data_IF_592074133749
#
_entry.id   IF_592074133749
#
_cell.length_a   1.000
_cell.length_b   1.000
_cell.length_c   1.000
_cell.angle_alpha   90.00
_cell.angle_beta   90.00
_cell.angle_gamma   90.00
#
_symmetry.space_group_name_H-M   'P 1'
#
loop_
_entity.id
_entity.type
_entity.pdbx_description
1 polymer ?
#
# COMPACT_ATOMS: atom_id res chain seq x y z
N UNK A 1 36.54 -16.91 -29.99
CA UNK A 1 36.05 -16.19 -31.38
C UNK A 1 36.34 -14.85 -30.90
N UNK A 2 36.32 -13.62 -31.67
CA UNK A 2 35.90 -12.02 -31.32
C UNK A 2 34.68 -11.63 -31.40
N UNK A 3 34.27 -11.00 -30.90
CA UNK A 3 32.58 -10.27 -30.94
C UNK A 3 32.28 -9.70 -32.52
N UNK A 4 33.56 -9.60 -33.16
CA UNK A 4 33.29 -9.38 -34.29
C UNK A 4 33.10 -10.47 -35.57
N UNK A 5 33.82 -11.92 -34.82
CA UNK A 5 33.81 -12.92 -35.64
C UNK A 5 32.28 -13.96 -35.12
N UNK A 6 31.50 -13.34 -34.32
CA UNK A 6 30.36 -14.19 -33.12
C UNK A 6 29.23 -13.63 -34.27
N UNK A 7 29.70 -12.30 -34.61
CA UNK A 7 28.09 -11.35 -35.08
C UNK A 7 27.12 -11.25 -34.39
N UNK A 8 25.79 -11.67 -35.06
CA UNK A 8 24.48 -11.63 -34.56
C UNK A 8 23.70 -13.00 -34.11
N UNK A 9 24.96 -13.96 -33.88
CA UNK A 9 24.28 -15.07 -34.02
C UNK A 9 23.82 -15.16 -32.19
N UNK A 10 23.11 -15.95 -32.10
CA UNK A 10 21.95 -16.46 -30.87
C UNK A 10 21.48 -17.80 -30.97
N UNK A 11 22.57 -18.31 -30.18
CA UNK A 11 22.56 -20.18 -30.42
C UNK A 11 21.38 -20.98 -29.37
N UNK A 12 20.67 -20.34 -28.79
CA UNK A 12 20.00 -20.71 -27.81
C UNK A 12 18.43 -20.03 -28.23
N UNK A 13 18.53 -18.88 -28.88
CA UNK A 13 17.60 -18.30 -29.00
C UNK A 13 16.72 -17.11 -27.99
N UNK A 14 17.65 -16.89 -27.11
CA UNK A 14 16.81 -16.33 -26.03
C UNK A 14 16.71 -14.71 -26.13
N UNK A 15 17.11 -14.41 -27.20
CA UNK A 15 16.99 -12.98 -28.00
C UNK A 15 18.41 -12.05 -27.39
N UNK A 16 19.19 -12.81 -26.90
CA UNK A 16 20.76 -12.43 -26.41
C UNK A 16 21.75 -12.74 -27.26
N UNK A 17 22.56 -11.85 -28.27
CA UNK A 17 23.04 -12.33 -29.00
C UNK A 17 25.13 -13.39 -28.36
N UNK A 18 25.38 -13.99 -28.78
CA UNK A 18 26.43 -14.94 -27.87
C UNK A 18 27.19 -13.86 -28.22
N UNK A 19 28.24 -13.25 -28.56
CA UNK A 19 29.04 -12.17 -28.12
C UNK A 19 29.06 -11.23 -26.79
N UNK A 20 26.85 -11.39 -26.62
CA UNK A 20 26.87 -10.98 -25.12
C UNK A 20 26.73 -12.04 -23.83
N UNK A 21 26.05 -13.17 -24.21
CA UNK A 21 25.88 -14.22 -23.74
C UNK A 21 27.09 -15.17 -23.79
N UNK A 22 27.46 -15.64 -22.07
CA UNK A 22 28.03 -16.34 -22.12
C UNK A 22 27.51 -18.02 -21.91
N UNK A 23 25.81 -17.84 -21.59
CA UNK A 23 25.25 -19.07 -21.26
C UNK A 23 24.66 -19.41 -22.88
N UNK A 24 24.72 -20.53 -23.20
CA UNK A 24 23.80 -21.33 -24.43
C UNK A 24 22.72 -22.31 -23.91
N UNK A 25 22.19 -22.20 -22.45
CA UNK A 25 21.18 -23.46 -22.23
C UNK A 25 19.91 -22.62 -22.49
N UNK A 26 19.17 -23.04 -22.80
CA UNK A 26 17.93 -22.37 -23.15
C UNK A 26 16.65 -21.68 -21.96
N UNK A 27 17.09 -22.47 -20.77
CA UNK A 27 16.55 -22.21 -19.67
C UNK A 27 17.36 -21.11 -18.41
N UNK A 28 18.61 -20.65 -19.15
CA UNK A 28 19.34 -19.83 -18.43
C UNK A 28 19.37 -19.15 -19.08
N UNK A 29 19.23 -17.51 -18.41
CA UNK A 29 19.54 -16.23 -19.05
C UNK A 29 20.29 -15.32 -18.32
N UNK A 30 21.09 -14.81 -18.93
CA UNK A 30 22.22 -13.59 -18.01
C UNK A 30 20.84 -12.34 -17.86
N UNK A 31 21.50 -12.08 -16.39
CA UNK A 31 20.39 -10.71 -16.20
C UNK A 31 20.77 -9.36 -16.62
N UNK A 32 22.20 -9.44 -17.56
CA UNK A 32 22.55 -8.36 -17.91
C UNK A 32 24.13 -9.10 -18.91
N UNK A 33 24.60 -8.47 -20.05
CA UNK A 33 25.19 -8.55 -20.75
C UNK A 33 26.73 -8.95 -19.75
N UNK A 34 27.03 -10.38 -20.01
CA UNK A 34 28.25 -10.76 -19.52
C UNK A 34 28.06 -11.31 -17.88
N UNK A 35 26.65 -10.93 -17.57
CA UNK A 35 26.89 -11.34 -16.01
C UNK A 35 26.98 -13.08 -15.44
N UNK A 36 27.70 -12.54 -14.31
CA UNK A 36 27.91 -14.41 -13.13
C UNK A 36 26.47 -14.89 -12.82
N UNK A 37 25.17 -13.78 -12.87
CA UNK A 37 24.02 -13.72 -12.28
C UNK A 37 23.00 -14.01 -13.53
N UNK A 38 22.60 -14.72 -13.49
CA UNK A 38 20.90 -15.31 -15.00
C UNK A 38 20.19 -15.78 -13.77
N UNK A 39 18.33 -15.86 -14.76
CA UNK A 39 17.60 -16.42 -14.20
C UNK A 39 17.41 -17.72 -15.09
N UNK A 40 16.89 -18.20 -13.91
CA UNK A 40 16.92 -19.99 -14.08
C UNK A 40 15.37 -20.27 -14.03
N UNK A 41 15.40 -21.28 -15.27
CA UNK A 41 13.57 -21.74 -15.50
C UNK A 41 13.58 -23.40 -15.09
N UNK A 42 12.58 -23.95 -15.14
CA UNK A 42 13.02 -25.68 -15.37
C UNK A 42 13.93 -26.25 -16.67
N UNK A 43 14.37 -27.57 -16.18
CA UNK A 43 15.32 -27.67 -18.12
C UNK A 43 13.94 -28.15 -18.85
N UNK A 44 14.45 -27.62 -20.19
CA UNK A 44 13.23 -27.99 -21.19
C UNK A 44 12.49 -27.09 -21.52
N UNK A 45 12.51 -26.05 -20.77
CA UNK A 45 11.72 -24.96 -20.94
C UNK A 45 12.66 -23.91 -22.07
N UNK A 46 11.93 -22.40 -22.89
CA UNK A 46 13.43 -21.88 -23.54
C UNK A 46 12.59 -19.96 -22.70
N UNK A 47 13.64 -19.50 -22.03
CA UNK A 47 13.65 -18.04 -21.78
C UNK A 47 13.98 -17.35 -22.78
N UNK A 48 13.32 -16.21 -23.02
CA UNK A 48 13.45 -15.25 -24.04
C UNK A 48 13.63 -13.38 -23.63
N UNK A 49 14.32 -12.75 -23.96
CA UNK A 49 13.67 -11.47 -23.62
C UNK A 49 12.36 -11.23 -23.48
N UNK A 50 12.01 -10.23 -23.03
CA UNK A 50 10.50 -9.71 -22.96
C UNK A 50 10.67 -8.57 -24.12
N UNK A 51 9.55 -8.23 -24.00
CA UNK A 51 9.27 -7.19 -25.05
C UNK A 51 9.57 -5.56 -24.70
N UNK A 52 9.74 -5.31 -23.75
CA UNK A 52 10.82 -3.89 -23.43
C UNK A 52 12.10 -4.10 -23.24
N UNK A 53 12.78 -5.23 -23.05
CA UNK A 53 14.29 -5.79 -22.58
C UNK A 53 14.50 -5.99 -24.18
N UNK A 54 14.27 -6.49 -24.93
CA UNK A 54 14.44 -7.00 -26.65
C UNK A 54 14.92 -5.78 -27.24
N UNK A 55 13.54 -4.40 -27.38
CA UNK A 55 14.28 -3.16 -27.70
C UNK A 55 15.29 -2.04 -27.24
N UNK A 56 16.24 -2.68 -25.97
CA UNK A 56 17.09 -1.91 -25.38
C UNK A 56 18.74 -2.37 -26.07
N UNK A 57 19.57 -1.11 -26.06
CA UNK A 57 20.29 -1.38 -26.90
C UNK A 57 21.78 -2.38 -26.33
N UNK A 58 21.58 -2.92 -25.00
CA UNK A 58 22.37 -3.40 -24.24
C UNK A 58 21.83 -5.03 -24.46
N UNK A 59 20.83 -5.64 -25.14
CA UNK A 59 19.79 -6.28 -24.74
C UNK A 59 20.13 -7.06 -22.95
N UNK A 60 20.09 -6.22 -22.42
CA UNK A 60 19.84 -6.09 -20.61
C UNK A 60 18.28 -7.27 -20.60
N UNK A 61 18.18 -8.14 -19.33
CA UNK A 61 17.03 -8.74 -18.90
C UNK A 61 16.43 -7.81 -18.04
N UNK A 62 17.31 -7.06 -16.94
CA UNK A 62 17.53 -5.91 -16.26
C UNK A 62 17.07 -4.66 -16.65
N UNK A 63 15.87 -4.11 -16.81
CA UNK A 63 15.74 -2.51 -17.24
C UNK A 63 15.70 -1.83 -16.09
N UNK A 64 16.81 -0.47 -15.71
CA UNK A 64 16.60 0.47 -14.95
C UNK A 64 15.25 1.38 -14.89
N UNK A 65 15.29 2.20 -13.73
CA UNK A 65 13.65 3.15 -13.40
C UNK A 65 13.82 3.82 -14.60
N UNK A 66 15.65 4.26 -15.58
CA UNK A 66 14.95 5.22 -16.42
C UNK A 66 14.35 4.87 -17.79
N UNK A 67 15.28 3.42 -17.96
CA UNK A 67 14.38 2.74 -19.22
C UNK A 67 12.93 2.65 -19.28
N UNK A 68 12.04 2.82 -17.96
CA UNK A 68 10.61 2.63 -17.17
C UNK A 68 10.43 3.50 -17.08
N UNK A 69 10.79 4.91 -17.73
CA UNK A 69 9.99 5.73 -17.42
C UNK A 69 8.73 5.61 -17.93
N UNK A 70 8.22 5.22 -17.98
CA UNK A 70 6.27 5.55 -18.26
C UNK A 70 5.93 4.20 -17.09
N UNK A 71 6.54 3.03 -17.00
CA UNK A 71 6.57 2.48 -15.73
C UNK A 71 6.72 2.39 -14.27
N UNK A 72 6.96 3.62 -13.84
CA UNK A 72 7.77 3.80 -12.57
C UNK A 72 6.55 3.43 -11.26
N UNK A 73 7.37 3.23 -10.17
CA UNK A 73 6.24 2.82 -8.84
C UNK A 73 6.89 3.99 -8.04
N UNK A 74 6.13 4.73 -8.09
CA UNK A 74 6.90 6.06 -6.73
C UNK A 74 6.99 5.90 -5.59
N UNK A 75 6.30 4.50 -5.02
CA UNK A 75 6.44 3.94 -3.80
C UNK A 75 6.94 2.61 -3.91
N UNK A 76 8.20 2.58 -4.69
CA UNK A 76 8.65 1.12 -4.70
C UNK A 76 9.93 1.15 -5.36
N UNK A 77 11.58 0.90 -4.52
CA UNK A 77 12.33 0.76 -5.50
C UNK A 77 12.82 -0.49 -6.07
N UNK A 78 13.28 -0.43 -7.15
CA UNK A 78 13.87 -1.58 -7.72
C UNK A 78 15.37 -1.85 -7.50
N UNK A 79 15.83 -2.25 -6.81
CA UNK A 79 17.22 -2.24 -6.63
C UNK A 79 18.06 -3.67 -7.46
N UNK A 80 17.23 -4.42 -8.38
CA UNK A 80 17.95 -4.97 -9.16
C UNK A 80 16.84 -4.94 -10.59
N UNK A 81 16.85 -3.59 -10.92
CA UNK A 81 15.74 -3.31 -11.70
C UNK A 81 14.30 -4.33 -11.97
N UNK A 82 13.63 -4.35 -12.96
CA UNK A 82 12.69 -5.08 -13.36
C UNK A 82 13.34 -6.04 -14.40
N UNK A 83 12.86 -7.15 -14.00
CA UNK A 83 13.21 -7.97 -15.23
C UNK A 83 12.29 -8.68 -16.16
N UNK A 84 12.36 -8.38 -17.73
CA UNK A 84 11.30 -8.51 -18.29
C UNK A 84 11.75 -9.71 -19.59
N UNK A 85 11.31 -10.73 -19.37
CA UNK A 85 11.46 -11.84 -19.90
C UNK A 85 9.74 -13.06 -19.68
N UNK A 86 10.32 -13.42 -21.12
CA UNK A 86 9.33 -14.54 -21.65
C UNK A 86 9.52 -15.97 -21.38
N UNK A 87 9.33 -17.13 -21.25
CA UNK A 87 9.14 -18.45 -21.03
C UNK A 87 8.11 -18.69 -22.46
N UNK A 88 8.96 -19.55 -23.20
CA UNK A 88 8.44 -20.11 -24.54
C UNK A 88 8.02 -21.48 -24.36
N UNK A 89 7.07 -22.03 -25.64
CA UNK A 89 7.36 -22.89 -26.18
C UNK A 89 6.98 -24.21 -25.01
N UNK A 90 6.38 -23.49 -24.01
CA UNK A 90 5.66 -24.21 -22.75
C UNK A 90 4.11 -25.18 -23.19
N UNK A 91 3.56 -25.96 -22.05
CA UNK A 91 2.27 -26.59 -22.16
C UNK A 91 1.18 -25.43 -21.45
N UNK A 92 0.06 -25.06 -21.68
CA UNK A 92 -0.47 -23.89 -21.51
C UNK A 92 -1.47 -24.92 -20.18
N UNK A 93 -1.81 -23.80 -19.25
CA UNK A 93 -2.10 -23.84 -17.93
C UNK A 93 -1.32 -24.36 -16.91
N UNK A 94 0.24 -24.97 -17.34
CA UNK A 94 0.90 -25.58 -17.03
C UNK A 94 1.84 -23.98 -15.76
N UNK A 95 2.13 -24.81 -14.45
CA UNK A 95 2.87 -24.00 -13.29
C UNK A 95 4.21 -23.97 -13.34
N UNK A 96 4.98 -22.70 -14.00
CA UNK A 96 6.75 -22.90 -14.15
C UNK A 96 7.11 -22.67 -12.72
N UNK A 97 8.04 -23.30 -12.73
CA UNK A 97 8.97 -22.70 -11.44
C UNK A 97 10.31 -21.70 -12.11
N UNK A 98 10.37 -20.74 -11.64
CA UNK A 98 11.74 -20.01 -11.97
C UNK A 98 12.29 -19.47 -10.39
N UNK A 99 13.69 -19.15 -10.65
CA UNK A 99 14.59 -18.63 -9.91
C UNK A 99 15.21 -17.22 -10.46
N UNK A 100 15.04 -16.48 -9.15
CA UNK A 100 15.75 -14.88 -9.78
C UNK A 100 17.08 -14.64 -8.48
N UNK A 101 18.50 -14.44 -8.47
CA UNK A 101 19.12 -14.37 -7.65
C UNK A 101 18.61 -13.08 -7.86
N UNK A 102 19.67 -11.85 -6.35
CA UNK A 102 18.86 -10.52 -6.22
C UNK A 102 20.57 -10.16 -5.64
N UNK A 103 20.79 -8.78 -5.84
CA UNK A 103 22.12 -8.65 -5.92
C UNK A 103 22.23 -7.78 -4.31
N UNK A 104 20.77 -8.08 -3.93
CA UNK A 104 21.03 -7.30 -2.23
C UNK A 104 20.24 -8.42 -1.78
N UNK A 105 20.60 -8.80 -0.59
CA UNK A 105 20.27 -9.50 0.44
C UNK A 105 18.70 -9.26 0.69
N UNK A 106 16.98 -10.19 0.39
CA UNK A 106 15.79 -9.45 0.67
C UNK A 106 15.46 -8.84 2.11
N UNK A 107 14.82 -8.09 2.24
CA UNK A 107 15.20 -7.09 3.23
C UNK A 107 13.31 -7.11 3.83
N UNK A 108 13.03 -6.90 4.92
CA UNK A 108 11.69 -6.87 5.81
C UNK A 108 10.99 -6.40 4.93
N UNK A 109 10.97 -5.61 4.20
CA UNK A 109 9.44 -4.55 3.52
C UNK A 109 9.73 -5.38 2.09
N UNK A 110 10.61 -5.96 1.61
CA UNK A 110 10.61 -6.58 0.16
C UNK A 110 9.36 -7.08 -0.55
N UNK A 111 8.72 -6.66 -1.54
CA UNK A 111 7.89 -7.43 -1.96
C UNK A 111 7.80 -7.72 -3.37
N UNK A 112 7.53 -9.00 -3.93
CA UNK A 112 7.17 -8.84 -5.62
C UNK A 112 6.19 -8.64 -5.99
N UNK A 113 6.91 -7.24 -7.63
CA UNK A 113 5.92 -6.87 -8.00
C UNK A 113 5.89 -6.90 -9.39
N UNK A 114 4.83 -7.20 -10.32
CA UNK A 114 4.63 -7.12 -11.48
C UNK A 114 4.35 -6.30 -12.26
N UNK A 115 4.34 -6.00 -13.41
CA UNK A 115 4.22 -4.87 -14.15
C UNK A 115 3.13 -5.44 -15.33
N UNK A 116 2.20 -5.51 -15.63
CA UNK A 116 1.05 -5.65 -16.12
C UNK A 116 1.12 -5.24 -17.35
N UNK A 117 0.70 -3.79 -17.58
CA UNK A 117 0.90 -2.88 -18.76
C UNK A 117 0.62 -1.24 -18.55
N UNK A 118 0.26 -0.84 -19.12
CA UNK A 118 0.17 0.93 -18.94
C UNK A 118 -1.48 0.90 -18.08
N UNK A 119 -2.18 0.27 -18.61
CA UNK A 119 -3.40 0.91 -18.03
C UNK A 119 -3.64 -0.10 -16.23
N UNK A 120 -3.09 -1.22 -16.25
CA UNK A 120 -2.93 -1.79 -14.96
C UNK A 120 -1.79 -1.74 -14.32
N UNK A 121 -0.74 -1.25 -15.10
CA UNK A 121 0.75 -0.70 -13.87
C UNK A 121 1.10 -2.09 -13.16
N UNK A 122 1.74 -1.37 -12.08
CA UNK A 122 2.47 -2.37 -11.09
C UNK A 122 1.16 -3.16 -10.00
N UNK A 123 1.29 -4.68 -9.83
CA UNK A 123 0.35 -5.55 -9.45
C UNK A 123 1.39 -6.05 -8.29
N UNK A 124 0.58 -6.24 -7.35
CA UNK A 124 1.21 -7.44 -6.20
C UNK A 124 1.14 -8.78 -6.97
N UNK A 125 2.08 -9.49 -6.47
CA UNK A 125 1.76 -10.78 -7.20
C UNK A 125 1.36 -11.63 -6.26
N UNK A 126 0.51 -12.33 -6.76
CA UNK A 126 -0.31 -12.46 -6.40
C UNK A 126 -0.49 -14.51 -5.90
N UNK A 127 -0.63 -14.54 -4.65
CA UNK A 127 -0.07 -16.30 -4.14
C UNK A 127 -1.78 -16.90 -4.20
N UNK A 128 -1.72 -17.97 -4.67
CA UNK A 128 -2.79 -19.07 -4.53
C UNK A 128 -2.34 -20.63 -4.65
N UNK A 129 -2.81 -21.30 -5.07
CA UNK A 129 -2.59 -22.79 -5.25
C UNK A 129 -1.68 -23.33 -6.34
N UNK A 130 -1.66 -22.62 -6.81
CA UNK A 130 -0.92 -22.31 -8.28
C UNK A 130 0.67 -21.23 -8.32
N UNK A 131 0.21 -20.20 -7.69
CA UNK A 131 1.17 -19.42 -7.76
C UNK A 131 2.04 -19.02 -6.17
N UNK A 132 3.24 -19.00 -5.92
CA UNK A 132 4.23 -18.80 -4.93
C UNK A 132 4.94 -17.99 -5.35
N UNK A 133 5.44 -17.38 -3.92
CA UNK A 133 6.93 -16.71 -3.81
C UNK A 133 7.56 -17.72 -2.96
N UNK A 134 8.98 -18.23 -3.19
CA UNK A 134 9.73 -18.81 -2.15
C UNK A 134 10.99 -18.10 -2.02
N UNK A 135 12.00 -18.35 -1.30
CA UNK A 135 13.56 -17.38 -1.16
C UNK A 135 14.19 -18.37 -0.08
N UNK A 136 15.66 -18.77 -0.46
CA UNK A 136 16.36 -19.05 0.20
C UNK A 136 17.91 -18.09 0.43
N UNK A 137 18.75 -18.51 0.93
CA UNK A 137 20.32 -17.54 0.70
C UNK A 137 20.71 -18.42 0.33
N UNK A 138 21.62 -18.01 -1.17
CA UNK A 138 22.40 -18.81 -1.82
C UNK A 138 23.66 -19.72 -1.44
N UNK A 139 23.86 -21.22 -1.65
CA UNK A 139 24.93 -21.56 -1.29
C UNK A 139 26.60 -21.24 -2.20
N UNK A 140 27.26 -20.97 -1.47
CA UNK A 140 28.56 -20.82 -2.51
C UNK A 140 28.56 -19.18 -3.95
N UNK A 141 27.15 -18.39 -3.39
CA UNK A 141 26.91 -17.53 -4.45
C UNK A 141 26.36 -18.31 -5.40
N UNK A 142 25.25 -19.71 -5.47
CA UNK A 142 24.92 -19.89 -6.35
C UNK A 142 23.36 -20.17 -5.84
N UNK A 143 22.29 -19.66 -6.41
CA UNK A 143 21.06 -20.46 -6.47
C UNK A 143 20.50 -21.86 -6.90
N UNK A 144 20.21 -22.51 -5.61
CA UNK A 144 19.51 -23.89 -6.18
C UNK A 144 18.34 -23.72 -7.33
N UNK A 145 18.63 -25.00 -8.09
CA UNK A 145 17.79 -24.96 -8.93
C UNK A 145 16.40 -24.96 -8.71
N UNK A 146 15.66 -24.55 -9.54
CA UNK A 146 13.98 -24.77 -9.87
C UNK A 146 13.42 -25.38 -9.20
N UNK A 147 12.16 -25.96 -8.29
CA UNK A 147 11.66 -26.78 -7.75
C UNK A 147 12.82 -27.34 -6.54
N UNK A 148 14.17 -26.96 -6.12
CA UNK A 148 14.53 -27.41 -4.95
C UNK A 148 13.64 -27.46 -3.71
N UNK A 149 14.18 -28.21 -2.49
CA UNK A 149 13.07 -28.48 -1.39
C UNK A 149 13.90 -27.43 -0.09
N UNK A 150 14.99 -26.47 -0.81
CA UNK A 150 15.71 -25.96 0.33
C UNK A 150 14.85 -24.59 0.37
N UNK A 151 13.86 -24.08 -0.96
CA UNK A 151 12.98 -22.81 -1.30
C UNK A 151 12.06 -22.62 0.07
N UNK A 152 12.16 -21.65 0.77
CA UNK A 152 11.20 -22.08 2.41
C UNK A 152 9.93 -20.64 1.71
N UNK A 153 9.24 -20.64 1.62
CA UNK A 153 7.67 -19.79 1.12
C UNK A 153 7.95 -19.13 1.94
N UNK A 154 7.52 -17.61 1.27
CA UNK A 154 7.89 -16.17 1.54
C UNK A 154 8.90 -15.67 0.74
N UNK A 155 9.16 -14.51 0.95
CA UNK A 155 10.47 -13.84 0.93
C UNK A 155 10.48 -13.57 2.35
N UNK A 156 12.11 -14.49 2.70
CA UNK A 156 11.98 -13.97 3.89
C UNK A 156 13.43 -13.19 4.12
N UNK A 157 13.66 -12.62 5.23
CA UNK A 157 14.76 -11.58 5.50
C UNK A 157 15.87 -12.34 5.07
N UNK A 158 16.79 -11.77 4.36
CA UNK A 158 18.47 -12.21 4.32
C UNK A 158 18.30 -13.46 2.89
N UNK A 159 17.44 -13.61 2.19
CA UNK A 159 17.88 -14.05 1.23
C UNK A 159 18.14 -13.53 0.03
N UNK A 160 18.71 -14.35 -1.14
CA UNK A 160 19.51 -13.78 -2.16
C UNK A 160 18.66 -14.77 -3.60
N UNK A 161 18.30 -15.56 -3.40
CA UNK A 161 17.30 -16.63 -4.03
C UNK A 161 16.30 -16.21 -3.64
N UNK A 162 15.50 -15.76 -4.83
CA UNK A 162 13.99 -15.74 -4.64
C UNK A 162 12.96 -17.14 -5.48
N UNK A 163 12.25 -18.06 -5.69
CA UNK A 163 11.84 -18.84 -6.38
C UNK A 163 9.91 -18.34 -6.58
N UNK A 164 10.13 -18.25 -8.12
CA UNK A 164 8.52 -17.98 -8.10
C UNK A 164 7.75 -19.25 -8.56
N UNK A 165 6.56 -19.59 -8.58
CA UNK A 165 5.68 -20.52 -9.38
C UNK A 165 4.99 -19.53 -9.52
N UNK A 166 4.77 -19.47 -11.22
CA UNK A 166 3.72 -18.73 -11.87
C UNK A 166 2.78 -19.93 -12.98
N UNK A 167 1.50 -19.97 -13.05
CA UNK A 167 0.49 -20.42 -13.70
C UNK A 167 0.31 -20.06 -15.00
N UNK A 168 0.65 -20.74 -16.34
CA UNK A 168 0.45 -19.98 -17.68
C UNK A 168 -0.98 -19.69 -17.69
N UNK A 169 -1.32 -18.50 -17.92
CA UNK A 169 -2.74 -17.74 -18.22
C UNK A 169 -3.66 -17.75 -16.49
N UNK A 170 -2.60 -17.67 -15.41
CA UNK A 170 -2.72 -17.08 -14.64
C UNK A 170 -2.82 -15.84 -13.97
N UNK A 171 -3.61 -15.29 -12.45
CA UNK A 171 -3.08 -13.96 -12.44
C UNK A 171 -1.78 -13.29 -12.41
N UNK A 172 -0.76 -13.95 -12.44
CA UNK A 172 0.48 -13.30 -12.54
C UNK A 172 1.50 -13.36 -14.13
N UNK A 173 0.49 -14.44 -15.04
CA UNK A 173 0.99 -14.01 -16.43
C UNK A 173 0.46 -12.68 -16.93
N UNK A 174 1.13 -11.93 -17.35
CA UNK A 174 1.37 -10.83 -17.98
C UNK A 174 0.11 -10.81 -19.32
N UNK A 175 0.08 -11.40 -20.02
CA UNK A 175 -1.30 -11.85 -21.23
C UNK A 175 -2.29 -12.37 -20.73
N UNK A 176 -2.41 -13.15 -19.39
CA UNK A 176 -3.57 -13.59 -18.88
C UNK A 176 -4.22 -14.89 -20.04
N UNK A 177 -3.31 -15.39 -20.58
CA UNK A 177 -3.81 -16.63 -21.80
C UNK A 177 -2.86 -18.05 -21.26
N UNK A 178 -3.76 -19.05 -21.25
CA UNK A 178 -3.06 -20.37 -21.25
C UNK A 178 -2.52 -20.81 -22.26
N UNK A 179 -1.76 -19.98 -22.60
CA UNK A 179 -1.30 -20.40 -24.07
C UNK A 179 0.03 -21.15 -24.71
N UNK A 180 0.88 -21.43 -23.34
CA UNK A 180 1.78 -22.30 -23.11
C UNK A 180 3.47 -21.15 -23.68
N UNK A 181 2.95 -20.06 -23.49
CA UNK A 181 3.80 -18.82 -23.04
C UNK A 181 3.91 -17.88 -22.00
N UNK A 182 4.54 -18.17 -21.00
CA UNK A 182 4.27 -17.20 -19.73
C UNK A 182 5.42 -15.81 -19.92
N UNK A 183 4.63 -14.18 -19.84
CA UNK A 183 4.89 -13.13 -20.07
C UNK A 183 5.20 -12.86 -18.33
N UNK A 184 6.55 -12.37 -17.74
CA UNK A 184 7.01 -12.01 -17.08
C UNK A 184 7.75 -10.76 -16.71
N UNK A 185 7.07 -9.51 -16.82
CA UNK A 185 7.97 -8.69 -16.31
C UNK A 185 7.86 -8.62 -14.75
N UNK A 186 8.67 -8.39 -14.16
CA UNK A 186 8.95 -8.87 -12.21
C UNK A 186 10.26 -8.47 -12.36
N UNK A 187 9.62 -7.43 -10.74
CA UNK A 187 10.91 -7.10 -9.81
C UNK A 187 10.90 -7.73 -8.38
N UNK A 188 11.76 -7.62 -7.54
CA UNK A 188 12.13 -7.70 -5.93
C UNK A 188 11.58 -6.26 -6.29
N UNK A 189 11.00 -6.04 -5.06
CA UNK A 189 10.51 -4.35 -5.01
C UNK A 189 10.80 -3.97 -3.53
N UNK A 190 11.76 -3.16 -3.22
CA UNK A 190 11.56 -2.54 -1.78
C UNK A 190 10.68 -1.25 -1.73
N UNK A 191 9.95 -1.70 -0.30
CA UNK A 191 8.78 -0.12 -0.46
C UNK A 191 9.95 0.99 0.30
N UNK A 192 9.42 2.47 -0.53
CA UNK A 192 10.27 3.40 -0.32
C UNK A 192 9.32 3.83 0.97
N UNK A 193 10.53 3.95 1.71
CA UNK A 193 10.39 5.02 3.13
C UNK A 193 11.21 6.35 3.38
N UNK A 194 10.21 7.61 2.51
CA UNK A 194 10.27 8.25 2.52
C UNK A 194 11.33 9.35 3.68
N UNK A 195 11.63 10.27 3.51
CA UNK A 195 11.98 11.26 4.74
C UNK A 195 11.17 12.16 4.89
N UNK A 196 9.82 12.23 6.02
CA UNK A 196 8.60 13.19 5.98
C UNK A 196 9.69 14.66 6.26
N UNK A 197 8.96 15.59 5.37
CA UNK A 197 9.30 16.97 5.23
C UNK A 197 8.22 17.79 5.85
N UNK A 198 8.76 19.07 6.09
CA UNK A 198 8.07 20.43 6.95
C UNK A 198 6.89 20.23 5.62
N UNK A 199 6.68 19.96 4.67
CA UNK A 199 5.24 19.88 4.16
C UNK A 199 3.98 18.97 4.41
N UNK A 200 4.47 18.59 5.54
CA UNK A 200 3.45 17.53 6.21
C UNK A 200 2.31 18.07 6.66
N UNK A 201 0.88 17.96 6.83
CA UNK A 201 0.47 18.96 7.58
C UNK A 201 -0.88 18.16 8.58
N UNK A 202 -1.12 18.71 9.54
CA UNK A 202 -1.75 18.43 10.48
C UNK A 202 -3.08 19.22 10.87
N UNK A 203 -4.39 18.72 10.37
CA UNK A 203 -5.46 19.44 10.46
C UNK A 203 -6.71 18.87 11.91
N UNK A 204 -7.56 19.82 12.08
CA UNK A 204 -8.77 19.14 12.92
C UNK A 204 -10.20 19.48 12.07
N UNK A 205 -10.98 18.73 12.07
CA UNK A 205 -12.14 18.41 12.00
C UNK A 205 -13.17 19.39 12.22
N UNK A 206 -12.94 19.83 13.61
CA UNK A 206 -13.12 20.92 14.69
C UNK A 206 -12.06 21.55 15.43
N UNK A 207 -12.52 22.88 15.34
CA UNK A 207 -11.73 23.94 16.41
C UNK A 207 -12.08 23.61 17.75
N UNK A 208 -13.54 23.14 17.94
CA UNK A 208 -14.14 23.32 19.70
C UNK A 208 -14.61 22.02 19.96
N UNK A 209 -14.54 21.83 21.57
CA UNK A 209 -15.12 20.43 21.95
C UNK A 209 -15.45 20.97 23.36
N UNK A 210 -15.95 20.16 24.35
CA UNK A 210 -16.71 20.50 25.74
C UNK A 210 -15.75 20.15 26.49
N UNK A 211 -15.45 20.61 27.60
CA UNK A 211 -14.63 19.92 28.78
C UNK A 211 -15.04 19.20 29.51
N UNK A 212 -15.64 17.95 28.89
CA UNK A 212 -16.18 16.72 29.55
C UNK A 212 -15.22 15.56 29.68
N UNK A 213 -14.35 15.74 29.59
CA UNK A 213 -13.48 14.32 29.62
C UNK A 213 -14.11 13.43 28.57
N UNK A 214 -14.82 13.37 27.61
CA UNK A 214 -15.43 12.33 26.73
C UNK A 214 -15.90 13.28 25.47
N UNK A 215 -16.22 14.39 25.13
CA UNK A 215 -15.87 14.96 23.73
C UNK A 215 -14.56 15.05 23.25
N UNK A 216 -14.79 15.13 22.12
CA UNK A 216 -13.83 14.72 20.84
C UNK A 216 -14.11 15.30 19.47
N UNK A 217 -12.68 15.79 18.97
CA UNK A 217 -12.46 15.81 17.28
C UNK A 217 -11.39 14.89 17.06
N UNK A 218 -11.44 15.06 15.53
CA UNK A 218 -10.97 14.01 14.83
C UNK A 218 -9.59 14.76 14.50
N UNK A 219 -7.96 14.47 14.40
CA UNK A 219 -7.34 14.76 13.91
C UNK A 219 -6.50 13.97 12.84
N UNK A 220 -6.47 14.71 11.71
CA UNK A 220 -5.77 14.35 10.48
C UNK A 220 -4.63 14.93 9.87
N UNK A 221 -3.47 13.95 9.43
CA UNK A 221 -2.08 14.05 9.87
C UNK A 221 -2.18 13.49 7.86
N UNK A 222 -1.52 14.61 7.02
CA UNK A 222 -1.14 14.31 5.77
C UNK A 222 0.89 14.15 5.81
N UNK A 223 1.28 13.07 5.16
CA UNK A 223 2.62 12.92 5.52
C UNK A 223 3.15 12.79 3.88
N UNK A 224 4.27 13.75 3.56
CA UNK A 224 4.93 14.50 2.62
C UNK A 224 6.35 14.17 2.65
N UNK A 225 7.03 13.60 1.64
CA UNK A 225 8.65 13.86 1.47
C UNK A 225 8.81 15.39 1.16
N UNK A 226 10.07 15.83 0.51
CA UNK A 226 10.57 17.13 0.13
C UNK A 226 10.13 17.54 -1.41
N UNK A 227 10.01 15.93 -2.17
CA UNK A 227 9.12 15.78 -3.49
C UNK A 227 7.77 16.07 -3.53
N UNK A 228 6.81 15.62 -2.34
CA UNK A 228 5.58 16.23 -2.30
C UNK A 228 4.75 14.54 -2.24
N UNK A 229 5.70 13.22 -2.51
CA UNK A 229 4.83 12.11 -2.33
C UNK A 229 4.50 11.65 -0.92
N UNK A 230 3.84 11.34 -1.22
CA UNK A 230 2.63 10.88 0.30
C UNK A 230 3.13 9.71 1.10
N UNK A 231 3.46 9.80 2.15
CA UNK A 231 4.63 8.75 3.09
C UNK A 231 3.73 8.00 3.53
N UNK A 232 3.55 6.80 3.34
CA UNK A 232 2.74 5.48 4.17
C UNK A 232 4.05 4.76 4.79
N UNK A 233 3.55 4.36 6.04
CA UNK A 233 4.07 3.46 7.63
C UNK A 233 5.06 4.25 8.32
N UNK A 234 4.27 5.41 8.10
CA UNK A 234 5.38 6.62 9.44
C UNK A 234 4.95 6.20 10.57
N UNK A 235 5.82 6.20 11.48
CA UNK A 235 5.43 6.35 12.76
C UNK A 235 5.01 7.59 13.37
N UNK A 236 3.42 7.80 13.68
CA UNK A 236 3.20 9.17 14.43
C UNK A 236 2.55 8.83 16.03
N UNK A 237 3.20 9.89 16.48
CA UNK A 237 2.49 10.31 18.20
C UNK A 237 1.81 11.90 18.12
N UNK A 238 0.76 12.34 18.91
CA UNK A 238 0.28 13.39 19.10
C UNK A 238 0.50 13.73 20.48
N UNK A 239 0.92 15.19 20.52
CA UNK A 239 0.70 15.78 22.71
C UNK A 239 0.17 16.69 22.09
N UNK A 240 -0.62 17.21 23.56
CA UNK A 240 -1.60 18.37 23.48
C UNK A 240 -0.68 19.61 24.21
N UNK A 241 -1.07 20.55 24.21
CA UNK A 241 -0.42 21.53 25.55
C UNK A 241 -0.96 22.03 26.64
N UNK A 242 -2.50 21.74 26.36
CA UNK A 242 -3.38 21.83 27.64
C UNK A 242 -3.01 20.37 28.27
N UNK A 243 -3.05 20.16 29.16
CA UNK A 243 -3.36 19.46 30.57
C UNK A 243 -4.25 18.61 30.44
N UNK A 244 -4.19 17.03 30.19
CA UNK A 244 -5.80 16.79 30.37
C UNK A 244 -6.59 16.36 28.71
N UNK A 245 -6.22 17.00 27.73
CA UNK A 245 -6.08 16.52 26.69
C UNK A 245 -5.65 15.25 26.12
N UNK A 246 -5.87 14.77 25.50
CA UNK A 246 -5.23 13.15 25.02
C UNK A 246 -5.76 13.17 23.45
N UNK A 247 -4.26 12.45 22.60
CA UNK A 247 -3.89 11.79 21.41
C UNK A 247 -4.50 10.48 21.44
N UNK A 248 -5.20 9.83 21.12
CA UNK A 248 -4.99 8.54 21.03
C UNK A 248 -3.67 8.15 19.62
N UNK A 249 -3.80 7.03 19.63
CA UNK A 249 -2.91 5.85 18.03
C UNK A 249 -3.66 6.48 17.33
N UNK A 250 -2.40 6.88 16.45
CA UNK A 250 -2.51 6.76 14.50
C UNK A 250 -2.99 5.70 13.91
N UNK A 251 -3.94 6.19 13.17
CA UNK A 251 -4.46 4.73 12.19
C UNK A 251 -4.11 5.22 10.52
N UNK A 252 -3.35 4.85 9.94
CA UNK A 252 -2.76 4.81 8.39
C UNK A 252 -4.45 4.75 7.82
N UNK A 253 -4.55 5.76 6.85
CA UNK A 253 -5.92 5.62 6.24
C UNK A 253 -5.63 5.37 4.43
N UNK A 254 -4.45 4.75 4.53
CA UNK A 254 -3.72 4.89 2.80
C UNK A 254 -3.86 6.19 2.20
N UNK A 255 -3.12 6.15 1.10
CA UNK A 255 -2.10 7.59 0.63
C UNK A 255 -1.38 8.18 1.66
N UNK A 256 -0.26 8.00 2.76
CA UNK A 256 -0.45 8.72 3.50
C UNK A 256 -0.83 9.78 3.95
N UNK A 257 -2.08 9.53 4.49
CA UNK A 257 -3.22 9.89 5.32
C UNK A 257 -3.34 8.68 6.66
N UNK A 258 -3.19 9.22 8.13
CA UNK A 258 -3.20 9.23 9.03
C UNK A 258 -4.45 10.25 9.99
N UNK A 259 -4.87 8.90 10.96
CA UNK A 259 -6.25 10.03 11.78
C UNK A 259 -5.54 9.10 13.34
N UNK A 260 -6.08 10.39 14.09
CA UNK A 260 -6.34 9.88 15.31
C UNK A 260 -7.60 10.67 16.20
N UNK A 261 -8.56 10.26 17.39
CA UNK A 261 -9.33 11.05 18.29
C UNK A 261 -8.50 11.90 19.47
N UNK A 262 -8.79 13.21 19.41
CA UNK A 262 -8.42 13.92 20.22
C UNK A 262 -9.65 14.02 21.18
N UNK A 263 -9.10 13.52 22.27
CA UNK A 263 -10.25 13.73 23.50
C UNK A 263 -9.97 14.93 24.47
N UNK A 264 -10.96 15.63 24.68
CA UNK A 264 -11.38 16.89 25.58
C UNK A 264 -10.63 16.75 26.58
N UNK A 265 -10.03 17.31 28.00
CA UNK A 265 -9.79 17.28 29.28
C UNK A 265 -11.05 17.64 29.86
N UNK A 266 -10.75 17.88 31.48
CA UNK A 266 -12.22 18.35 32.52
C UNK A 266 -12.22 19.65 32.38
N UNK A 267 -11.13 20.08 32.01
CA UNK A 267 -10.54 22.08 32.04
C UNK A 267 -10.60 22.21 30.86
N UNK A 268 -11.54 23.50 30.98
CA UNK A 268 -11.40 24.53 29.62
C UNK A 268 -9.80 25.44 29.42
N UNK A 269 -9.82 25.46 28.46
CA UNK A 269 -8.55 26.35 27.77
C UNK A 269 -8.50 26.27 26.09
N UNK A 270 -6.97 26.25 25.60
CA UNK A 270 -6.93 26.87 24.24
C UNK A 270 -6.04 25.00 24.38
N UNK A 271 -5.71 24.94 23.42
CA UNK A 271 -4.98 23.85 23.17
C UNK A 271 -4.32 24.27 21.46
N UNK A 272 -2.94 23.53 21.28
CA UNK A 272 -2.59 23.04 20.15
C UNK A 272 -2.03 21.85 20.62
N UNK A 273 -1.98 21.17 18.84
CA UNK A 273 -1.61 19.73 19.34
C UNK A 273 -0.38 19.41 18.19
N UNK A 274 1.32 19.37 19.25
CA UNK A 274 2.31 18.82 18.24
C UNK A 274 2.19 17.40 18.36
N UNK A 275 2.48 17.00 16.91
CA UNK A 275 2.68 15.70 16.12
C UNK A 275 3.90 15.63 15.86
N UNK A 276 4.29 14.69 15.83
CA UNK A 276 6.05 13.93 16.23
C UNK A 276 5.28 12.71 14.76
N UNK A 277 6.08 12.80 13.41
CA UNK A 277 6.15 12.39 12.05
C UNK A 277 7.66 11.56 11.83
N UNK A 278 7.82 10.45 12.42
CA UNK A 278 8.94 9.75 12.51
C UNK A 278 8.92 8.23 11.24
N UNK A 279 10.00 7.86 10.83
CA UNK A 279 10.14 6.92 9.46
C UNK A 279 11.24 5.73 10.42
N UNK A 280 11.37 6.09 11.55
CA UNK A 280 12.37 5.20 12.57
C UNK A 280 14.10 5.83 12.64
N UNK A 281 14.34 6.63 11.61
CA UNK A 281 15.68 7.52 11.72
C UNK A 281 15.50 8.58 11.84
N UNK A 282 14.57 9.34 11.19
CA UNK A 282 14.03 10.67 10.95
C UNK A 282 12.95 11.08 11.51
N UNK A 283 12.66 12.04 12.08
CA UNK A 283 11.54 12.26 12.37
C UNK A 283 11.63 14.44 12.59
N UNK A 284 10.03 14.81 11.84
CA UNK A 284 9.64 16.29 12.28
C UNK A 284 8.67 16.50 13.09
N UNK A 285 8.15 17.83 13.62
CA UNK A 285 7.02 18.09 14.49
C UNK A 285 5.96 18.75 13.77
N UNK A 286 4.97 18.57 13.35
CA UNK A 286 4.03 19.60 12.60
C UNK A 286 2.76 19.92 14.07
N UNK A 287 2.95 21.19 13.54
CA UNK A 287 2.35 21.47 14.81
C UNK A 287 0.65 22.16 14.27
N UNK A 288 -0.35 22.00 14.94
CA UNK A 288 -1.75 21.94 14.62
C UNK A 288 -2.69 23.57 15.02
N UNK A 289 -3.38 23.77 13.97
CA UNK A 289 -3.98 25.32 14.76
C UNK A 289 -4.58 24.45 16.06
N UNK A 290 -5.10 25.86 16.32
CA UNK A 290 -5.27 26.09 17.83
C UNK A 290 -6.89 25.45 18.30
N UNK A 291 -6.98 24.28 19.17
CA UNK A 291 -8.20 24.16 19.41
C UNK A 291 -8.37 24.79 20.64
N UNK A 292 -10.16 24.66 21.05
CA UNK A 292 -11.07 25.83 22.32
C UNK A 292 -11.90 24.69 22.79
N UNK A 293 -11.11 24.44 24.16
CA UNK A 293 -11.80 23.16 25.07
C UNK A 293 -13.18 24.35 26.01
N UNK A 294 -13.90 24.05 25.66
CA UNK A 294 -15.19 25.37 26.13
C UNK A 294 -16.02 24.61 27.56
N UNK A 295 -16.33 25.38 28.54
CA UNK A 295 -16.72 24.54 29.46
C UNK A 295 -18.60 24.21 29.50
N UNK A 296 -19.01 23.46 29.56
CA UNK A 296 -20.27 22.85 29.03
C UNK A 296 -21.55 23.85 29.99
N UNK A 297 -22.46 23.99 28.76
CA UNK A 297 -23.29 24.97 28.69
C UNK A 297 -23.90 24.71 30.38
N UNK A 298 -24.06 26.26 31.36
CA UNK A 298 -24.74 26.15 32.33
C UNK A 298 -26.09 25.43 32.21
N UNK A 299 -26.77 24.66 33.42
CA UNK A 299 -27.86 24.01 33.79
C UNK A 299 -28.95 25.11 33.49
N UNK A 300 -29.64 24.97 32.48
CA UNK A 300 -30.69 26.37 32.92
C UNK A 300 -31.23 26.65 33.84
N UNK A 301 -31.07 27.86 34.46
CA UNK A 301 -31.66 28.75 36.18
C UNK A 301 -33.00 27.70 36.16
N UNK A 302 -33.11 27.18 37.28
CA UNK A 302 -33.79 26.63 37.79
C UNK A 302 -35.10 27.54 37.91
N UNK A 303 -36.15 27.91 37.61
CA UNK A 303 -37.21 28.43 37.68
C UNK A 303 -37.55 28.89 39.06
N UNK A 304 -37.64 30.05 39.58
CA UNK A 304 -37.64 30.15 41.23
C UNK A 304 -38.89 29.50 41.86
N UNK A 305 -38.71 28.97 42.80
CA UNK A 305 -40.46 28.49 43.38
C UNK A 305 -41.48 29.45 43.23
N UNK A 306 -42.28 29.34 42.32
CA UNK A 306 -43.44 29.88 42.54
C UNK A 306 -44.20 30.08 44.01
N UNK A 307 -43.75 31.44 44.91
CA UNK A 307 -44.05 31.43 45.93
C UNK A 307 -46.11 31.59 46.24
N UNK A 308 -46.52 30.18 46.74
CA UNK A 308 -47.92 30.38 46.69
C UNK A 308 -48.11 31.44 47.79
N UNK A 309 -48.52 32.31 46.98
CA UNK A 309 -49.73 33.33 48.32
C UNK A 309 -50.82 32.76 48.24
N UNK A 310 -51.20 32.46 49.59
CA UNK A 310 -52.56 32.08 49.70
C UNK A 310 -53.53 32.77 50.05
N UNK A 311 -54.57 32.86 49.21
CA UNK A 311 -55.79 33.70 49.32
C UNK A 311 -57.10 32.88 49.00
N UNK A 312 -57.54 32.44 49.91
CA UNK A 312 -59.03 31.31 49.99
C UNK A 312 -60.30 32.42 49.72
N UNK A 313 -60.60 32.33 48.90
CA UNK A 313 -61.96 32.65 48.02
C UNK A 313 -62.69 31.54 47.97
N UNK A 314 -64.00 31.12 48.62
CA UNK A 314 -65.12 30.16 48.21
C UNK A 314 -65.89 30.76 46.96
N UNK A 315 -66.29 30.49 46.10
CA UNK A 315 -67.33 30.78 45.33
C UNK A 315 -67.48 29.32 44.65
N UNK A 316 -68.99 28.95 44.67
CA UNK A 316 -69.71 27.67 44.18
C UNK A 316 -69.80 28.04 42.45
N UNK A 317 -69.85 27.32 41.47
CA UNK A 317 -71.13 26.94 40.82
C UNK A 317 -70.57 26.54 39.18
N UNK A 318 -71.03 25.75 38.74
CA UNK A 318 -71.63 25.25 37.55
C UNK A 318 -70.88 24.94 36.27
N UNK A 319 -70.59 23.97 35.80
CA UNK A 319 -70.59 23.48 34.92
C UNK A 319 -69.82 22.81 33.66
N UNK A 320 -69.96 21.61 33.09
CA UNK A 320 -69.29 20.91 32.54
C UNK A 320 -69.28 21.28 31.11
N UNK A 321 -67.78 21.63 30.55
CA UNK A 321 -67.86 20.90 29.36
C UNK A 321 -67.01 19.79 28.76
N UNK A 322 -66.74 18.88 28.37
CA UNK A 322 -65.95 17.82 27.89
C UNK A 322 -65.25 18.55 26.55
N UNK A 323 -63.83 18.42 26.19
CA UNK A 323 -63.54 17.89 25.36
C UNK A 323 -62.06 17.82 24.71
N UNK A 324 -61.46 17.07 24.62
CA UNK A 324 -59.87 16.05 24.47
C UNK A 324 -60.41 16.53 22.50
N UNK A 325 -59.31 16.89 21.98
CA UNK A 325 -58.54 15.82 20.91
C UNK A 325 -57.40 15.49 20.90
N UNK A 326 -56.89 14.35 20.82
CA UNK A 326 -55.50 13.22 20.85
C UNK A 326 -55.15 13.77 19.52
N UNK A 327 -54.11 14.35 19.49
CA UNK A 327 -53.19 14.57 17.96
C UNK A 327 -52.13 13.47 18.52
N UNK A 328 -52.18 12.45 17.04
CA UNK A 328 -51.24 11.26 16.91
C UNK A 328 -50.64 12.25 15.69
N UNK A 329 -49.54 12.30 15.96
CA UNK A 329 -48.34 12.67 14.80
C UNK A 329 -47.52 10.96 14.34
N UNK A 330 -47.97 10.54 13.65
CA UNK A 330 -47.26 9.06 12.83
C UNK A 330 -46.03 9.73 11.88
N UNK A 331 -44.98 9.86 12.26
CA UNK A 331 -43.44 9.66 11.67
C UNK A 331 -43.56 8.71 11.04
N UNK A 332 -44.37 9.11 9.58
CA UNK A 332 -43.71 8.04 8.30
C UNK A 332 -41.87 8.43 7.80
N UNK A 333 -41.79 6.65 8.16
CA UNK A 333 -40.58 6.42 7.34
C UNK A 333 -40.53 6.42 5.73
N UNK A 334 -40.13 6.61 4.77
CA UNK A 334 -39.77 6.73 3.76
C UNK A 334 -38.31 6.26 3.15
N UNK A 335 -38.20 5.02 3.26
CA UNK A 335 -37.53 4.13 2.48
C UNK A 335 -37.63 4.08 0.89
N UNK A 336 -36.44 5.25 0.35
CA UNK A 336 -35.80 5.46 -1.21
C UNK A 336 -34.82 4.25 -1.89
N UNK A 337 -35.61 3.04 -1.68
CA UNK A 337 -34.48 2.65 -2.81
C UNK A 337 -34.37 2.84 -4.10
N UNK A 338 -33.35 3.31 -4.55
CA UNK A 338 -32.70 3.31 -6.27
C UNK A 338 -31.88 2.50 -6.60
N UNK A 339 -32.76 1.31 -7.54
CA UNK A 339 -32.23 0.57 -8.42
C UNK A 339 -31.54 1.55 -9.57
N UNK A 340 -30.24 1.21 -9.94
CA UNK A 340 -30.07 1.47 -11.11
C UNK A 340 -29.63 0.33 -11.56
N UNK A 341 -30.43 0.08 -12.91
CA UNK A 341 -30.37 -0.90 -14.34
C UNK A 341 -29.07 -0.68 -15.25
N UNK A 342 -29.23 -1.19 -15.88
CA UNK A 342 -27.59 -1.61 -16.82
C UNK A 342 -28.12 -0.88 -18.22
N UNK A 343 -26.58 -0.30 -18.32
CA UNK A 343 -26.28 -0.70 -19.94
C UNK A 343 -24.67 -0.46 -20.13
#
# INVERSE_FOLDING_TARGET
LTDTQEGWADSDNDGVPDYLDAISEPNLMPIAANSDNWVQTENGTLLSLGAMAIVQPDFSLSLSEQQLSSANDDYFDFPDGLLDYRLVGGQPGYVYSLVIPTSFPVGPRDEIKKYIDSTLGWQLFTEDANNSVASVAATSGTCPEPGSDLYVLGLNEGSNCVQLKIEDGGPNDADGQANGMLVDPVGVASKYIGTPSDSSTATLNDDQITSNGSDSVTVTVTVFDAQGLKLEDMTISGSASLSGVSVSSFSQQGEGVYTASVTASNTSGTSTLDITIGNGTESIVVTTESITVSSPPAPPASAPPSGGGGGCVVAADGSSDASMPLLLIMAGLLFMRRRFSQR
#
